data_IF_004367735710
#
_entry.id   IF_004367735710
#
_cell.length_a   1.000
_cell.length_b   1.000
_cell.length_c   1.000
_cell.angle_alpha   90.00
_cell.angle_beta   90.00
_cell.angle_gamma   90.00
#
_symmetry.space_group_name_H-M   'P 1'
#
loop_
_entity.id
_entity.type
_entity.pdbx_description
1 polymer ?
#
# COMPACT_ATOMS: atom_id res chain seq x y z
N UNK A 1 40.12 -9.90 -23.01
CA UNK A 1 39.53 -9.31 -22.23
C UNK A 1 38.78 -7.74 -23.41
N UNK A 2 39.45 -7.26 -24.13
CA UNK A 2 38.71 -5.79 -24.93
C UNK A 2 37.80 -6.56 -25.87
N UNK A 3 38.46 -8.19 -26.24
CA UNK A 3 37.10 -8.49 -27.13
C UNK A 3 35.66 -9.01 -26.56
N UNK A 4 35.44 -9.34 -25.25
CA UNK A 4 34.68 -9.89 -24.06
C UNK A 4 33.91 -8.11 -24.01
N UNK A 5 34.77 -7.40 -23.69
CA UNK A 5 34.30 -5.90 -23.65
C UNK A 5 33.43 -5.31 -24.84
N UNK A 6 34.01 -5.55 -26.07
CA UNK A 6 33.36 -5.40 -27.34
C UNK A 6 31.89 -5.51 -26.96
N UNK A 7 31.98 -7.79 -27.05
CA UNK A 7 30.85 -7.81 -27.21
C UNK A 7 29.90 -7.74 -26.86
N UNK A 8 30.11 -7.61 -25.39
CA UNK A 8 29.37 -6.33 -24.35
C UNK A 8 28.19 -5.24 -24.91
N UNK A 9 29.35 -4.32 -25.42
CA UNK A 9 29.20 -3.01 -25.80
C UNK A 9 28.43 -2.92 -27.30
N UNK A 10 28.74 -4.44 -27.79
CA UNK A 10 27.50 -4.54 -29.06
C UNK A 10 26.04 -5.05 -28.88
N UNK A 11 26.15 -5.16 -28.14
CA UNK A 11 24.73 -5.66 -26.83
C UNK A 11 23.45 -4.67 -26.24
N UNK A 12 24.51 -4.25 -25.22
CA UNK A 12 24.15 -3.20 -24.35
C UNK A 12 24.48 -1.44 -24.28
N UNK A 13 25.38 -1.70 -25.51
CA UNK A 13 26.33 0.10 -25.49
C UNK A 13 25.15 1.06 -25.55
N UNK A 14 24.00 0.69 -26.11
CA UNK A 14 22.17 1.85 -26.59
C UNK A 14 21.80 1.57 -24.41
N UNK A 15 22.10 0.77 -23.69
CA UNK A 15 21.55 0.82 -22.57
C UNK A 15 22.61 1.32 -21.24
N UNK A 16 23.79 1.19 -21.20
CA UNK A 16 25.08 1.34 -20.66
C UNK A 16 26.05 2.29 -20.78
N UNK A 17 26.51 3.13 -20.13
CA UNK A 17 27.26 3.87 -20.01
C UNK A 17 28.82 2.93 -19.62
N UNK A 18 29.61 2.63 -20.58
CA UNK A 18 31.02 1.81 -20.42
C UNK A 18 31.95 2.90 -20.30
N UNK A 19 33.16 2.90 -19.53
CA UNK A 19 34.28 4.04 -19.27
C UNK A 19 35.47 2.59 -18.57
N UNK A 20 36.21 2.59 -19.85
CA UNK A 20 37.86 2.12 -19.50
C UNK A 20 39.00 2.47 -18.69
N UNK A 21 39.41 2.94 -17.56
CA UNK A 21 39.78 3.87 -16.85
C UNK A 21 41.24 2.96 -17.10
N UNK A 22 42.47 3.59 -17.37
CA UNK A 22 43.77 3.60 -17.52
C UNK A 22 44.50 4.36 -16.22
N UNK A 23 45.29 3.32 -15.46
CA UNK A 23 45.46 3.76 -14.12
C UNK A 23 46.72 4.14 -13.92
N UNK A 24 47.59 3.95 -15.17
CA UNK A 24 49.48 4.29 -15.26
C UNK A 24 49.22 5.65 -15.71
N UNK A 25 49.98 6.32 -14.23
CA UNK A 25 50.13 7.61 -14.02
C UNK A 25 51.66 8.33 -15.51
N UNK A 26 51.93 7.43 -16.26
CA UNK A 26 52.97 7.35 -16.99
C UNK A 26 52.10 7.79 -18.30
N UNK A 27 51.35 7.02 -18.47
CA UNK A 27 50.20 6.94 -20.16
C UNK A 27 49.65 8.22 -20.44
N UNK A 28 49.42 8.56 -21.38
CA UNK A 28 49.36 9.73 -22.17
C UNK A 28 47.75 9.28 -23.01
N UNK A 29 46.72 10.51 -23.15
CA UNK A 29 46.03 10.14 -24.34
C UNK A 29 46.04 9.81 -25.92
N UNK A 30 47.51 10.04 -26.24
CA UNK A 30 48.06 9.81 -27.55
C UNK A 30 48.54 7.90 -27.07
N UNK A 31 48.75 7.52 -26.29
CA UNK A 31 49.04 5.83 -25.90
C UNK A 31 47.74 5.34 -25.62
N UNK A 32 46.64 5.94 -25.54
CA UNK A 32 45.31 5.24 -24.88
C UNK A 32 45.03 4.87 -26.42
N UNK A 33 44.83 5.97 -27.13
CA UNK A 33 44.84 6.38 -28.46
C UNK A 33 45.34 5.01 -30.03
N UNK A 34 46.55 4.96 -29.35
CA UNK A 34 47.18 4.08 -29.86
C UNK A 34 47.12 2.77 -29.97
N UNK A 35 47.16 2.44 -28.16
CA UNK A 35 47.25 0.75 -27.67
C UNK A 35 45.52 0.36 -27.99
N UNK A 36 44.54 1.36 -27.95
CA UNK A 36 42.97 0.34 -27.96
C UNK A 36 42.22 1.35 -29.28
N UNK A 37 43.07 1.75 -30.26
CA UNK A 37 42.57 2.56 -31.39
C UNK A 37 41.20 1.58 -32.31
N UNK A 38 41.25 0.27 -31.80
CA UNK A 38 39.99 -0.48 -32.28
C UNK A 38 38.81 -0.30 -31.45
N UNK A 39 39.18 0.31 -30.28
CA UNK A 39 38.12 0.47 -28.70
C UNK A 39 37.61 1.94 -28.86
N UNK A 40 38.67 2.90 -28.92
CA UNK A 40 38.58 4.22 -28.22
C UNK A 40 37.43 5.21 -28.91
N UNK A 41 36.72 4.71 -30.02
CA UNK A 41 35.77 4.90 -30.95
C UNK A 41 34.35 4.23 -30.47
N UNK A 42 34.37 3.23 -29.57
CA UNK A 42 32.93 2.46 -29.41
C UNK A 42 32.52 3.04 -27.83
N UNK A 43 33.83 3.34 -26.57
CA UNK A 43 32.82 3.84 -25.46
C UNK A 43 33.71 4.68 -25.15
N UNK A 44 34.01 5.17 -23.85
CA UNK A 44 34.80 6.11 -23.01
C UNK A 44 35.89 5.40 -22.43
N UNK A 45 37.50 5.87 -23.02
CA UNK A 45 38.54 6.01 -22.18
C UNK A 45 38.68 6.93 -21.22
N UNK A 46 39.35 7.12 -20.39
CA UNK A 46 39.83 8.28 -19.24
C UNK A 46 41.42 7.63 -18.87
N UNK A 47 42.19 8.43 -18.32
CA UNK A 47 43.13 7.90 -17.40
C UNK A 47 42.81 8.40 -16.13
N UNK A 48 43.13 8.08 -15.07
CA UNK A 48 43.37 7.67 -13.96
C UNK A 48 43.90 9.57 -13.37
N UNK A 49 43.30 10.01 -12.91
CA UNK A 49 43.77 11.14 -12.17
C UNK A 49 42.89 12.12 -11.11
N UNK A 50 42.88 10.82 -10.00
CA UNK A 50 42.08 11.04 -8.99
C UNK A 50 42.08 9.81 -8.24
N UNK A 51 43.24 8.69 -8.54
CA UNK A 51 43.84 7.72 -7.34
C UNK A 51 43.07 6.82 -7.09
N UNK A 52 42.30 6.07 -8.68
CA UNK A 52 41.04 5.40 -8.79
C UNK A 52 41.48 4.32 -8.29
N UNK A 53 42.95 3.82 -7.98
CA UNK A 53 43.24 3.06 -7.39
C UNK A 53 42.34 2.16 -6.44
N UNK A 54 43.05 3.52 -5.18
CA UNK A 54 42.57 3.82 -3.36
C UNK A 54 40.81 3.67 -3.86
N UNK A 55 40.55 4.36 -4.91
CA UNK A 55 38.69 4.73 -4.16
C UNK A 55 38.25 3.90 -4.18
N UNK A 56 38.43 2.82 -5.35
CA UNK A 56 37.98 1.32 -5.64
C UNK A 56 38.43 0.41 -5.14
N UNK A 57 38.97 0.39 -4.37
CA UNK A 57 40.15 -0.81 -3.70
C UNK A 57 40.43 -2.03 -4.72
N UNK A 58 41.35 -1.70 -6.18
CA UNK A 58 41.37 -2.17 -7.12
C UNK A 58 43.20 -2.85 -6.40
N UNK A 59 42.99 -4.05 -6.81
CA UNK A 59 44.29 -5.05 -5.95
C UNK A 59 45.07 -5.35 -7.06
N UNK A 60 44.32 -6.06 -8.51
CA UNK A 60 44.83 -6.51 -9.91
C UNK A 60 44.01 -5.87 -10.87
N UNK A 61 44.66 -5.76 -11.92
CA UNK A 61 44.42 -5.86 -13.12
C UNK A 61 44.50 -6.54 -13.88
N UNK A 62 42.81 -6.77 -14.86
CA UNK A 62 42.01 -6.10 -14.85
C UNK A 62 41.42 -6.25 -13.55
N UNK A 63 40.93 -4.99 -13.35
CA UNK A 63 39.25 -4.75 -12.73
C UNK A 63 38.16 -4.13 -13.49
N UNK A 64 36.79 -4.97 -12.56
CA UNK A 64 35.86 -4.61 -13.54
C UNK A 64 34.93 -4.64 -12.18
N UNK A 65 34.13 -3.30 -12.19
CA UNK A 65 33.00 -3.01 -11.74
C UNK A 65 31.73 -2.80 -12.25
N UNK A 66 30.32 -2.74 -11.27
CA UNK A 66 29.59 -2.38 -12.49
C UNK A 66 28.12 -1.47 -11.15
N UNK A 67 28.31 -0.42 -11.80
CA UNK A 67 27.18 0.62 -10.77
C UNK A 67 26.17 0.73 -11.63
N UNK A 68 24.87 0.49 -10.74
CA UNK A 68 23.59 0.26 -11.20
C UNK A 68 22.71 1.78 -11.19
N UNK A 69 21.68 2.19 -11.59
CA UNK A 69 21.30 3.32 -11.53
C UNK A 69 21.16 3.84 -10.30
N UNK A 70 20.99 3.65 -8.89
CA UNK A 70 21.15 4.49 -7.93
C UNK A 70 22.54 4.93 -7.45
N UNK A 71 23.31 4.04 -8.42
CA UNK A 71 25.14 5.19 -8.28
C UNK A 71 25.53 4.21 -7.21
N UNK A 72 25.08 2.65 -6.57
CA UNK A 72 25.66 2.01 -6.30
C UNK A 72 26.59 0.57 -6.77
N UNK A 73 27.67 0.92 -6.45
CA UNK A 73 28.69 -0.61 -6.89
C UNK A 73 27.71 -2.06 -6.53
N UNK A 74 26.66 -2.38 -7.72
CA UNK A 74 26.06 -3.74 -7.50
C UNK A 74 27.32 -5.10 -7.83
N UNK A 75 28.33 -4.61 -8.28
CA UNK A 75 28.83 -6.03 -8.89
C UNK A 75 30.51 -5.72 -9.12
N UNK A 76 31.73 -6.54 -8.54
CA UNK A 76 32.93 -6.65 -8.48
C UNK A 76 33.43 -7.45 -9.26
N UNK A 77 34.32 -7.66 -9.98
CA UNK A 77 35.25 -8.61 -10.35
C UNK A 77 36.87 -8.65 -10.54
N UNK A 78 37.97 -9.10 -10.46
CA UNK A 78 39.23 -9.13 -10.02
C UNK A 78 39.55 -10.58 -11.20
N UNK A 79 40.68 -9.47 -12.55
CA UNK A 79 40.67 -10.63 -13.68
C UNK A 79 40.20 -10.79 -14.38
N UNK A 80 40.58 -11.69 -15.83
CA UNK A 80 39.53 -11.75 -16.53
C UNK A 80 37.91 -12.55 -16.43
N UNK A 81 37.14 -11.77 -16.92
CA UNK A 81 35.76 -12.39 -17.35
C UNK A 81 35.53 -12.44 -18.58
N UNK A 82 34.20 -13.50 -18.77
CA UNK A 82 33.77 -13.61 -20.11
C UNK A 82 32.75 -12.79 -19.97
N UNK A 83 31.96 -12.47 -21.20
CA UNK A 83 30.99 -11.74 -21.56
C UNK A 83 29.56 -11.79 -21.22
N UNK A 84 29.44 -13.46 -21.17
CA UNK A 84 28.01 -13.90 -20.41
C UNK A 84 27.74 -13.89 -19.05
N UNK A 85 28.60 -13.70 -18.41
CA UNK A 85 28.82 -13.24 -17.02
C UNK A 85 28.51 -11.99 -17.16
N UNK A 86 29.48 -11.06 -17.24
CA UNK A 86 29.43 -10.21 -17.65
C UNK A 86 27.65 -9.30 -17.97
N UNK A 87 27.23 -9.78 -19.17
CA UNK A 87 25.77 -9.60 -19.41
C UNK A 87 25.02 -9.88 -18.55
N UNK A 88 24.66 -11.32 -17.82
CA UNK A 88 23.86 -11.27 -16.43
C UNK A 88 24.04 -10.70 -15.25
N UNK A 89 25.30 -10.02 -15.09
CA UNK A 89 25.38 -9.08 -13.85
C UNK A 89 24.61 -7.57 -14.33
N UNK A 90 25.08 -6.94 -15.35
CA UNK A 90 24.38 -5.82 -16.15
C UNK A 90 22.88 -5.96 -15.92
N UNK A 91 22.02 -7.41 -16.43
CA UNK A 91 20.33 -7.81 -16.06
C UNK A 91 20.03 -7.34 -14.92
N UNK A 92 21.04 -7.91 -13.82
CA UNK A 92 20.91 -8.33 -12.16
C UNK A 92 20.79 -6.61 -12.14
N UNK A 93 21.90 -5.48 -12.23
CA UNK A 93 21.98 -4.84 -11.81
C UNK A 93 20.57 -3.18 -12.80
N UNK A 94 20.58 -3.98 -13.76
CA UNK A 94 19.13 -2.86 -14.03
C UNK A 94 17.69 -3.41 -13.59
N UNK A 95 17.61 -4.63 -13.35
CA UNK A 95 16.18 -5.64 -12.33
C UNK A 95 15.98 -4.67 -11.40
N UNK A 96 17.21 -4.67 -10.61
CA UNK A 96 16.62 -4.37 -8.93
C UNK A 96 15.93 -2.90 -8.81
N UNK A 97 16.06 -2.08 -10.36
CA UNK A 97 14.38 -1.27 -9.73
C UNK A 97 13.12 -1.65 -9.97
N UNK A 98 13.01 -2.67 -10.94
CA UNK A 98 11.52 -2.91 -11.88
C UNK A 98 11.03 -3.75 -10.29
N UNK A 99 11.63 -4.29 -9.74
CA UNK A 99 10.99 -4.82 -8.71
C UNK A 99 10.14 -3.76 -7.68
N UNK A 100 11.28 -2.95 -7.67
CA UNK A 100 10.55 -1.41 -6.38
C UNK A 100 9.58 -1.18 -6.93
N UNK A 101 9.92 -0.80 -8.39
CA UNK A 101 7.81 -0.10 -9.26
C UNK A 101 7.16 -1.14 -9.20
N UNK A 102 7.25 -2.26 -9.15
CA UNK A 102 6.32 -3.60 -9.03
C UNK A 102 5.02 -3.25 -7.94
N UNK A 103 5.91 -3.30 -6.70
CA UNK A 103 5.42 -3.33 -5.57
C UNK A 103 4.59 -1.55 -5.14
N UNK A 104 5.12 -0.98 -5.84
CA UNK A 104 3.85 0.05 -5.41
C UNK A 104 2.67 0.43 -6.30
N UNK A 105 2.72 -0.66 -7.32
CA UNK A 105 1.63 -0.56 -7.92
C UNK A 105 0.75 -1.62 -7.65
N UNK A 106 1.21 -2.30 -6.97
CA UNK A 106 -0.03 -3.67 -6.04
C UNK A 106 -0.35 -2.52 -4.71
N UNK A 107 0.45 -1.80 -3.98
CA UNK A 107 -0.04 -0.74 -2.91
C UNK A 107 -1.17 -0.32 -3.59
N UNK A 108 -1.14 0.28 -4.80
CA UNK A 108 -2.38 1.30 -5.34
C UNK A 108 -3.82 0.44 -5.34
N UNK A 109 -3.53 -0.23 -6.05
CA UNK A 109 -4.26 -1.35 -6.30
C UNK A 109 -4.59 -1.78 -5.07
N UNK A 110 -4.20 -2.50 -3.91
CA UNK A 110 -4.73 -2.75 -2.60
C UNK A 110 -5.89 -1.43 -2.27
N UNK A 111 -4.99 0.13 -1.92
CA UNK A 111 -5.88 1.02 -1.77
C UNK A 111 -6.78 1.49 -2.06
N UNK A 112 -7.24 1.20 -3.62
CA UNK A 112 -7.92 1.24 -4.43
C UNK A 112 -9.19 0.17 -3.68
N UNK A 113 -9.10 -1.11 -3.47
CA UNK A 113 -10.07 -1.84 -3.03
C UNK A 113 -10.10 -1.41 -1.84
N UNK A 114 -9.41 -1.04 -0.94
CA UNK A 114 -9.66 -0.63 0.85
C UNK A 114 -10.75 0.80 0.47
N UNK A 115 -10.26 1.24 -0.23
CA UNK A 115 -11.48 2.38 -0.75
C UNK A 115 -12.36 2.05 -1.26
N UNK A 116 -12.73 1.49 -2.13
CA UNK A 116 -14.13 0.73 -2.67
C UNK A 116 -15.11 -0.08 -1.78
N UNK A 117 -14.44 -0.77 -0.68
CA UNK A 117 -14.65 -1.60 0.57
C UNK A 117 -15.94 -0.56 1.56
N UNK A 118 -15.03 0.32 1.70
CA UNK A 118 -15.27 1.43 2.79
C UNK A 118 -16.60 2.34 2.34
N UNK A 119 -16.45 2.90 1.07
CA UNK A 119 -17.19 3.42 0.43
C UNK A 119 -19.03 1.95 0.16
N UNK A 120 -18.53 1.30 -0.07
CA UNK A 120 -19.93 -0.09 -0.17
C UNK A 120 -20.21 -0.08 1.63
N UNK A 121 -19.41 -0.29 2.67
CA UNK A 121 -19.40 0.06 4.05
C UNK A 121 -20.83 1.10 4.28
N UNK A 122 -20.08 2.30 3.93
CA UNK A 122 -21.28 4.03 4.39
C UNK A 122 -21.98 3.45 3.33
N UNK A 123 -22.56 2.92 2.22
CA UNK A 123 -23.64 3.04 1.58
C UNK A 123 -24.62 1.67 2.67
N UNK A 124 -23.89 0.78 2.97
CA UNK A 124 -24.52 -0.51 3.56
C UNK A 124 -25.38 0.02 4.98
N UNK A 125 -24.51 1.02 5.51
CA UNK A 125 -25.08 1.51 6.77
C UNK A 125 -26.13 2.59 6.41
N UNK A 126 -25.66 3.08 5.51
CA UNK A 126 -27.05 4.04 4.74
C UNK A 126 -28.45 3.56 5.00
N UNK A 127 -28.11 2.51 4.05
CA UNK A 127 -29.66 1.26 3.40
C UNK A 127 -30.08 0.93 4.48
N UNK A 128 -29.10 0.65 5.37
CA UNK A 128 -30.11 0.36 6.65
C UNK A 128 -30.58 0.95 7.74
N UNK A 129 -30.09 1.99 7.86
CA UNK A 129 -31.09 3.31 8.10
C UNK A 129 -31.85 3.65 7.72
N UNK A 130 -32.04 3.86 6.60
CA UNK A 130 -33.53 3.94 6.11
C UNK A 130 -34.31 3.03 6.18
N UNK A 131 -34.14 1.67 6.43
CA UNK A 131 -34.83 0.61 6.94
C UNK A 131 -35.82 0.85 8.17
N UNK A 132 -34.75 1.26 8.81
CA UNK A 132 -35.31 1.48 10.46
C UNK A 132 -36.02 2.58 10.66
N UNK A 133 -35.34 3.71 10.11
CA UNK A 133 -36.55 4.54 9.56
C UNK A 133 -38.10 4.59 9.53
N UNK A 134 -38.33 3.76 8.16
CA UNK A 134 -39.77 3.08 7.77
C UNK A 134 -39.65 2.01 8.81
N UNK A 135 -39.45 1.66 9.31
CA UNK A 135 -39.94 0.66 10.43
C UNK A 135 -40.17 1.07 11.92
N UNK A 136 -40.07 2.49 12.11
CA UNK A 136 -40.11 3.37 13.37
C UNK A 136 -41.39 4.20 13.03
N UNK A 137 -41.48 4.42 11.51
CA UNK A 137 -41.89 5.74 11.11
C UNK A 137 -43.85 4.88 11.00
N UNK A 138 -44.31 3.80 11.13
CA UNK A 138 -45.17 3.19 11.11
C UNK A 138 -46.15 3.27 12.46
N UNK A 139 -45.98 3.85 13.30
CA UNK A 139 -46.38 3.81 14.71
C UNK A 139 -47.32 5.60 15.09
N UNK A 140 -47.64 5.89 14.06
CA UNK A 140 -49.05 7.25 14.33
C UNK A 140 -49.96 7.20 13.80
N UNK A 141 -50.72 6.12 14.26
CA UNK A 141 -52.44 6.02 13.47
C UNK A 141 -52.63 4.96 14.75
N UNK A 142 -52.65 5.21 16.20
CA UNK A 142 -54.37 5.28 17.12
C UNK A 142 -54.00 6.53 18.79
N UNK A 143 -54.72 7.70 18.16
CA UNK A 143 -54.75 8.28 19.56
C UNK A 143 -56.59 7.94 19.40
N UNK A 144 -57.01 6.97 19.73
CA UNK A 144 -58.30 6.56 19.78
C UNK A 144 -58.86 6.01 21.78
N UNK A 145 -58.73 6.76 22.01
CA UNK A 145 -59.37 7.26 23.66
C UNK A 145 -58.85 6.38 24.73
N UNK A 146 -57.66 6.15 25.69
CA UNK A 146 -57.55 5.60 26.11
C UNK A 146 -58.58 5.93 27.90
N UNK A 147 -59.42 5.88 27.88
CA UNK A 147 -60.79 6.01 29.02
C UNK A 147 -61.67 4.91 29.37
N UNK A 148 -61.32 3.65 28.62
CA UNK A 148 -62.33 2.49 28.82
C UNK A 148 -61.57 1.10 29.26
N UNK A 149 -60.83 1.07 30.29
CA UNK A 149 -60.45 -0.26 30.66
C UNK A 149 -60.04 -0.25 31.83
N UNK A 150 -60.77 0.43 33.04
CA UNK A 150 -60.66 0.03 34.51
C UNK A 150 -61.20 -1.39 34.65
N UNK A 151 -60.70 -2.45 35.38
CA UNK A 151 -60.87 -3.70 35.30
C UNK A 151 -62.40 -3.17 36.03
N UNK A 152 -63.94 -4.45 35.81
CA UNK A 152 -64.76 -3.95 36.58
C UNK A 152 -64.79 -4.47 38.09
N UNK A 153 -64.46 -4.14 38.77
CA UNK A 153 -64.42 -5.01 40.34
C UNK A 153 -65.90 -5.27 40.83
N UNK A 154 -66.30 -6.07 41.24
CA UNK A 154 -67.85 -6.37 41.81
C UNK A 154 -68.42 -5.12 42.10
N UNK A 155 -69.73 -5.37 41.59
CA UNK A 155 -71.01 -4.13 41.96
C UNK A 155 -70.83 -4.29 43.49
N UNK A 156 -71.07 -2.68 43.88
CA UNK A 156 -71.41 -2.53 45.94
C UNK A 156 -72.82 -3.22 45.80
N UNK A 157 -72.36 -4.40 47.41
CA UNK A 157 -73.50 -5.07 47.87
C UNK A 157 -74.43 -4.35 48.69
N UNK A 158 -74.06 -2.95 48.93
CA UNK A 158 -75.64 -2.26 49.13
C UNK A 158 -76.37 -1.45 48.46
N UNK A 159 -75.82 -1.29 47.18
CA UNK A 159 -76.33 -0.52 46.17
C UNK A 159 -76.44 -0.55 44.90
N UNK A 160 -75.28 -1.89 44.61
CA UNK A 160 -75.10 -2.30 42.87
C UNK A 160 -74.16 -1.69 42.23
N UNK A 161 -73.84 -0.47 42.60
CA UNK A 161 -72.98 0.56 41.26
C UNK A 161 -71.68 -0.24 41.39
N UNK A 162 -70.84 0.07 40.45
CA UNK A 162 -69.52 -0.68 39.99
C UNK A 162 -68.73 0.05 41.18
N UNK A 163 -67.67 -0.70 41.59
CA UNK A 163 -67.21 -0.10 42.61
C UNK A 163 -65.33 0.45 41.58
N UNK A 164 -64.88 1.83 42.30
CA UNK A 164 -63.80 1.88 41.72
C UNK A 164 -62.80 1.42 42.96
N UNK A 165 -61.21 0.99 42.10
CA UNK A 165 -59.93 0.36 42.53
C UNK A 165 -59.22 1.72 42.96
N UNK A 166 -59.04 2.52 44.21
CA UNK A 166 -58.60 3.37 44.04
C UNK A 166 -56.80 2.80 44.95
N UNK A 167 -55.58 2.93 43.91
CA UNK A 167 -54.45 2.17 43.75
C UNK A 167 -53.45 2.81 45.03
N UNK A 168 -53.87 3.90 45.39
CA UNK A 168 -52.83 4.69 46.52
C UNK A 168 -53.35 3.40 47.90
N UNK A 169 -54.33 3.28 47.86
CA UNK A 169 -54.80 2.61 49.36
C UNK A 169 -54.87 1.24 48.91
N UNK A 170 -55.17 0.72 47.49
CA UNK A 170 -54.99 -0.87 47.78
C UNK A 170 -56.37 -0.87 48.10
N UNK A 171 -57.67 -0.27 47.94
CA UNK A 171 -58.77 -0.42 47.93
C UNK A 171 -60.21 -0.41 47.33
N UNK A 172 -60.96 -0.85 47.47
CA UNK A 172 -62.57 -0.31 46.52
C UNK A 172 -63.36 0.52 47.26
N UNK A 173 -63.77 1.50 46.21
CA UNK A 173 -64.55 2.56 47.18
C UNK A 173 -65.81 2.88 46.38
N UNK A 174 -66.78 2.45 47.11
CA UNK A 174 -68.06 3.45 46.37
C UNK A 174 -68.24 4.84 45.91
N UNK A 175 -68.51 5.26 45.02
CA UNK A 175 -68.92 6.76 45.53
C UNK A 175 -70.10 7.24 45.67
N UNK A 176 -71.33 6.29 45.45
CA UNK A 176 -72.39 6.59 45.69
C UNK A 176 -72.77 5.99 47.33
N UNK A 177 -72.28 5.14 47.88
CA UNK A 177 -72.76 5.01 49.39
C UNK A 177 -71.01 5.67 50.38
N UNK A 178 -70.58 6.25 49.66
CA UNK A 178 -69.31 6.94 50.27
C UNK A 178 -68.36 5.98 51.34
N UNK A 179 -68.28 4.74 50.85
CA UNK A 179 -67.71 4.12 51.81
C UNK A 179 -66.38 3.01 50.75
N UNK A 180 -65.51 2.35 51.72
CA UNK A 180 -64.68 1.40 51.45
C UNK A 180 -65.40 0.18 51.15
N UNK A 181 -65.19 -0.78 50.47
CA UNK A 181 -64.75 -2.59 50.52
C UNK A 181 -63.75 -3.21 50.23
#
# INVERSE_FOLDING_TARGET
>A
MMDELSCVYEKEGDKIIMISIDISAEDTKEDIELVYSEYVHKWIFALDTGDIIYLYDVMIIPYTCIIDTNGDISYRHYGLIDNETLLEEIEKASTKNELQDLSLLLWIVIIGFILAFVIIIIVLIHVQKEKTEKTLGGFEGSQKSIQDRYPQGNPCLTCGQPLRYLSESKKWYCDNCRKYM
#
